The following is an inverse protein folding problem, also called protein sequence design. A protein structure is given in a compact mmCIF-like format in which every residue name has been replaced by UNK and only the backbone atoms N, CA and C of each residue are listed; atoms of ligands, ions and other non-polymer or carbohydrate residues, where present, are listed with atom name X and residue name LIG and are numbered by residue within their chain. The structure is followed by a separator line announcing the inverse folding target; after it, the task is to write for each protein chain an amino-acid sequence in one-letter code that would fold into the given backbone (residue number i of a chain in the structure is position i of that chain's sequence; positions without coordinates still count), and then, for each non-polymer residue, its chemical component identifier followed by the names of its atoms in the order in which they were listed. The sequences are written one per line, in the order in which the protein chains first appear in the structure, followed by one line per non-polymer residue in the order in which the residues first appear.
data_IF_818449993118
#
_entry.id   IF_818449993118
#
_cell.length_a   1.000
_cell.length_b   1.000
_cell.length_c   1.000
_cell.angle_alpha   90.00
_cell.angle_beta   90.00
_cell.angle_gamma   90.00
#
_symmetry.space_group_name_H-M   'P 1'
#
loop_
_entity.id
_entity.type
_entity.pdbx_description
1 polymer ?
#
# COMPACT_ATOMS: atom_id res chain seq x y z
N UNK A 1 -46.17 3.74 -7.95
CA UNK A 1 -45.13 3.54 -8.92
C UNK A 1 -44.19 4.38 -8.51
N UNK A 2 -43.66 3.43 -8.34
CA UNK A 2 -42.01 3.64 -8.44
C UNK A 2 -42.05 3.65 -10.25
N UNK A 3 -41.04 5.07 -10.20
CA UNK A 3 -40.33 5.60 -11.52
C UNK A 3 -39.10 4.64 -11.40
N UNK A 4 -38.62 3.45 -12.10
CA UNK A 4 -37.64 3.01 -12.49
C UNK A 4 -36.77 3.64 -13.01
N UNK A 5 -36.05 4.71 -12.71
CA UNK A 5 -35.23 5.58 -12.96
C UNK A 5 -34.05 4.50 -14.06
N UNK A 6 -34.37 4.48 -15.38
CA UNK A 6 -33.99 3.78 -16.22
C UNK A 6 -32.13 4.00 -16.35
N UNK A 7 -31.41 2.88 -16.58
CA UNK A 7 -30.02 3.09 -17.63
C UNK A 7 -29.93 3.56 -18.36
N UNK A 8 -29.33 4.73 -18.27
CA UNK A 8 -29.23 5.83 -19.86
C UNK A 8 -27.42 5.93 -19.72
N UNK A 9 -27.33 6.29 -21.35
CA UNK A 9 -25.95 6.52 -21.92
C UNK A 9 -25.18 7.52 -20.66
N UNK A 10 -25.83 8.52 -20.59
CA UNK A 10 -25.04 9.41 -19.08
C UNK A 10 -24.56 8.88 -18.22
N UNK A 11 -24.90 8.21 -17.26
CA UNK A 11 -25.17 7.12 -15.81
C UNK A 11 -24.19 6.40 -16.28
N UNK A 12 -24.08 5.87 -17.64
CA UNK A 12 -22.75 4.87 -17.97
C UNK A 12 -21.78 6.04 -18.47
N UNK A 13 -21.69 6.57 -18.48
CA UNK A 13 -20.22 7.32 -19.39
C UNK A 13 -20.11 8.01 -17.67
N UNK A 14 -20.77 8.49 -16.89
CA UNK A 14 -20.33 8.80 -15.74
C UNK A 14 -19.53 7.70 -14.71
N UNK A 15 -20.04 6.40 -14.64
CA UNK A 15 -19.63 5.62 -13.89
C UNK A 15 -18.19 4.97 -14.66
N UNK A 16 -18.22 5.24 -16.12
CA UNK A 16 -16.81 4.64 -16.67
C UNK A 16 -15.35 5.46 -16.95
N UNK A 17 -15.91 6.85 -16.49
CA UNK A 17 -15.08 7.69 -16.15
C UNK A 17 -14.57 7.96 -14.81
N UNK A 18 -15.24 7.44 -13.64
CA UNK A 18 -14.86 7.22 -12.31
C UNK A 18 -14.30 5.94 -12.16
N UNK A 19 -14.62 5.23 -12.68
CA UNK A 19 -13.78 3.53 -12.95
C UNK A 19 -12.17 4.24 -13.17
N UNK A 20 -12.33 4.50 -14.60
CA UNK A 20 -11.01 5.06 -14.96
C UNK A 20 -10.21 5.77 -14.09
N UNK A 21 -10.56 6.69 -13.42
CA UNK A 21 -10.03 7.84 -11.93
C UNK A 21 -9.73 6.75 -11.33
N UNK A 22 -10.35 5.95 -10.46
CA UNK A 22 -10.01 5.09 -9.70
C UNK A 22 -8.89 4.42 -10.05
N UNK A 23 -8.89 3.19 -11.31
CA UNK A 23 -7.98 2.60 -11.83
C UNK A 23 -6.70 3.38 -12.08
N UNK A 24 -6.95 4.78 -11.97
CA UNK A 24 -5.20 5.68 -12.38
C UNK A 24 -4.83 5.76 -10.75
N UNK A 25 -5.68 6.15 -9.83
CA UNK A 25 -5.29 6.30 -8.60
C UNK A 25 -5.24 4.84 -8.07
N UNK A 26 -5.53 3.72 -8.07
CA UNK A 26 -5.07 2.46 -7.80
C UNK A 26 -3.44 2.10 -8.70
N UNK A 27 -3.35 2.64 -9.59
CA UNK A 27 -1.83 2.63 -10.34
C UNK A 27 -1.25 2.89 -9.53
N UNK A 28 -1.40 4.47 -9.09
CA UNK A 28 -0.08 5.21 -8.78
C UNK A 28 -0.27 4.73 -7.44
N UNK A 29 -0.93 4.37 -6.66
CA UNK A 29 -1.08 3.99 -5.27
C UNK A 29 -0.19 2.65 -5.18
N UNK A 30 -0.24 1.59 -6.23
CA UNK A 30 0.98 0.42 -6.21
C UNK A 30 2.14 0.38 -7.14
N UNK A 31 2.41 1.36 -7.57
CA UNK A 31 3.34 2.33 -8.01
C UNK A 31 4.44 2.63 -6.72
N UNK A 32 3.34 3.56 -5.75
CA UNK A 32 4.02 4.31 -4.48
C UNK A 32 4.67 3.05 -3.35
N UNK A 33 3.76 1.97 -3.38
CA UNK A 33 3.63 0.66 -2.65
C UNK A 33 5.36 -0.18 -2.56
N UNK A 34 5.32 -0.03 -4.05
CA UNK A 34 6.57 -0.87 -4.97
C UNK A 34 7.43 -0.02 -4.41
N UNK A 35 7.67 1.29 -4.47
CA UNK A 35 8.52 2.25 -4.23
C UNK A 35 9.29 1.70 -2.72
N UNK A 36 8.18 1.63 -1.56
CA UNK A 36 8.27 1.57 -0.71
C UNK A 36 8.94 -0.23 -0.26
N UNK A 37 8.60 -0.73 -1.10
CA UNK A 37 8.74 -2.19 -0.48
C UNK A 37 10.18 -2.42 -1.18
N UNK A 38 10.42 -1.95 -2.26
CA UNK A 38 11.75 -1.91 -2.76
C UNK A 38 12.52 -0.98 -1.87
N UNK A 39 12.64 0.19 -1.09
CA UNK A 39 13.49 0.57 -0.25
C UNK A 39 13.72 -0.52 0.90
N UNK A 40 12.65 -0.60 1.35
CA UNK A 40 12.90 -1.71 2.75
C UNK A 40 13.58 -2.93 2.53
N UNK A 41 13.12 -3.47 1.11
CA UNK A 41 14.34 -4.62 0.68
C UNK A 41 15.88 -4.72 0.66
N UNK A 42 15.72 -3.13 -0.11
CA UNK A 42 17.98 -2.94 -0.22
C UNK A 42 18.09 -2.71 0.80
N UNK A 43 17.38 -2.23 1.91
CA UNK A 43 18.37 -1.80 3.54
C UNK A 43 17.82 -3.09 4.43
N UNK A 44 16.96 -3.73 4.66
CA UNK A 44 17.14 -4.89 5.07
C UNK A 44 17.83 -6.50 4.61
N UNK A 45 18.23 -6.40 3.39
CA UNK A 45 19.05 -7.63 2.83
C UNK A 45 20.58 -7.10 3.16
N UNK A 46 20.92 -6.26 3.18
CA UNK A 46 22.59 -5.62 3.48
C UNK A 46 22.41 -5.89 5.49
N UNK A 47 21.38 -5.34 5.70
CA UNK A 47 21.79 -5.82 7.21
C UNK A 47 21.43 -6.93 8.02
N UNK A 48 20.30 -7.85 7.46
CA UNK A 48 20.14 -9.23 7.25
C UNK A 48 21.92 -9.88 7.26
N UNK A 49 22.88 -10.19 6.10
CA UNK A 49 23.86 -10.31 6.18
C UNK A 49 24.80 -9.81 7.02
N UNK A 50 24.85 -8.54 7.49
CA UNK A 50 25.71 -8.03 8.25
C UNK A 50 25.95 -8.92 9.65
N UNK A 51 24.09 -8.80 10.14
CA UNK A 51 23.92 -9.46 11.47
C UNK A 51 24.28 -11.44 11.91
N UNK A 52 23.87 -11.88 10.55
CA UNK A 52 24.75 -13.06 10.30
C UNK A 52 26.35 -13.21 10.25
N UNK A 53 26.81 -11.97 9.42
CA UNK A 53 28.13 -12.49 9.82
C UNK A 53 28.38 -11.85 11.29
N UNK A 54 28.04 -10.73 11.88
CA UNK A 54 28.46 -10.64 13.37
C UNK A 54 28.10 -11.23 13.70
N UNK A 55 27.35 -12.12 13.57
CA UNK A 55 27.02 -13.49 14.65
C UNK A 55 28.27 -14.53 14.77
N UNK A 56 27.74 -14.93 13.66
CA UNK A 56 29.07 -15.55 12.90
C UNK A 56 30.54 -15.87 13.40
N UNK A 57 31.30 -14.42 13.66
CA UNK A 57 32.40 -13.79 14.12
C UNK A 57 32.67 -14.09 15.66
N UNK A 58 31.32 -13.49 16.54
CA UNK A 58 31.37 -14.00 17.86
C UNK A 58 32.12 -15.85 17.80
N UNK A 59 30.94 -16.69 17.31
CA UNK A 59 31.47 -17.57 17.70
C UNK A 59 32.25 -18.45 17.29
N UNK A 60 33.41 -17.72 15.86
CA UNK A 60 33.87 -18.55 15.62
C UNK A 60 35.34 -17.98 15.77
N UNK A 61 35.36 -16.83 16.33
CA UNK A 61 36.68 -16.06 16.78
C UNK A 61 37.07 -15.55 18.21
N UNK A 62 36.17 -15.86 19.14
CA UNK A 62 35.95 -15.62 20.34
C UNK A 62 37.55 -16.57 20.65
N UNK A 63 38.31 -17.97 20.76
CA UNK A 63 39.35 -18.45 21.23
C UNK A 63 40.42 -18.11 20.68
N UNK A 64 40.32 -17.08 19.81
CA UNK A 64 42.08 -16.33 19.32
C UNK A 64 41.80 -14.79 19.68
N UNK A 65 43.40 -15.01 20.21
CA UNK A 65 44.02 -13.87 20.85
C UNK A 65 43.31 -12.47 20.62
N UNK A 66 42.84 -12.60 19.49
CA UNK A 66 42.02 -11.08 18.99
C UNK A 66 40.95 -11.05 18.70
N UNK A 67 40.17 -12.01 19.84
CA UNK A 67 38.72 -12.13 19.59
C UNK A 67 38.26 -10.68 20.49
N UNK A 68 38.99 -10.25 21.74
CA UNK A 68 38.95 -8.86 21.82
C UNK A 68 37.92 -7.75 20.99
N UNK A 69 39.22 -7.76 19.93
CA UNK A 69 39.05 -6.85 19.08
C UNK A 69 37.66 -7.14 18.82
N UNK A 70 37.54 -8.53 18.24
CA UNK A 70 35.93 -8.95 17.29
C UNK A 70 35.24 -8.71 17.73
N UNK A 71 34.80 -9.11 19.31
CA UNK A 71 33.45 -8.77 20.10
C UNK A 71 33.77 -6.73 20.66
N UNK A 72 34.34 -5.71 20.27
CA UNK A 72 33.92 -4.16 19.94
C UNK A 72 33.69 -4.32 18.49
N UNK A 73 34.15 -4.72 18.09
CA UNK A 73 33.35 -4.73 16.25
C UNK A 73 32.00 -4.99 16.36
N UNK A 74 32.06 -5.96 16.52
CA UNK A 74 30.74 -7.09 16.57
C UNK A 74 29.80 -6.15 17.71
N UNK A 75 29.95 -5.79 18.45
CA UNK A 75 29.29 -4.98 19.29
C UNK A 75 28.76 -3.22 18.65
N UNK A 76 30.02 -2.81 18.05
CA UNK A 76 29.94 -1.47 16.97
C UNK A 76 28.85 -2.07 15.66
N UNK A 77 29.13 -3.26 15.12
CA UNK A 77 27.99 -3.44 14.32
C UNK A 77 26.72 -3.46 14.43
N UNK A 78 26.34 -4.13 15.80
CA UNK A 78 24.77 -4.62 16.17
C UNK A 78 24.15 -3.10 16.54
N UNK A 79 25.19 -2.18 17.12
CA UNK A 79 24.46 -0.79 17.34
C UNK A 79 24.39 -0.13 16.26
N UNK A 80 24.62 -0.04 15.00
CA UNK A 80 24.57 0.78 13.63
C UNK A 80 23.67 0.18 13.15
N UNK A 81 23.13 -1.23 13.54
CA UNK A 81 21.89 -2.48 12.85
C UNK A 81 21.16 -1.92 13.77
N UNK A 82 20.97 -1.43 15.03
CA UNK A 82 20.10 -1.74 15.50
C UNK A 82 19.40 -0.24 15.36
N UNK A 83 20.22 0.70 15.30
CA UNK A 83 20.25 2.15 14.88
C UNK A 83 19.25 2.19 13.78
N UNK A 84 19.90 1.78 12.47
CA UNK A 84 18.87 1.88 10.94
C UNK A 84 17.29 0.87 11.16
N UNK A 85 17.31 -0.17 11.91
CA UNK A 85 15.90 -0.61 12.00
C UNK A 85 15.28 0.18 12.96
N UNK A 86 15.65 1.05 14.14
CA UNK A 86 14.84 1.87 14.75
C UNK A 86 14.40 3.37 14.15
N UNK A 87 15.62 4.10 13.17
CA UNK A 87 14.98 4.35 12.30
C UNK A 87 14.00 4.26 11.51
N UNK A 88 13.80 3.16 11.01
CA UNK A 88 13.10 2.88 9.93
C UNK A 88 11.55 2.27 10.23
N UNK A 89 11.35 1.84 11.84
CA UNK A 89 10.26 1.84 12.56
C UNK A 89 9.64 3.01 13.00
N UNK A 90 10.45 4.11 13.13
CA UNK A 90 10.43 5.43 13.68
C UNK A 90 9.97 5.96 12.60
N UNK A 91 10.08 6.38 11.14
CA UNK A 91 10.55 6.53 10.41
C UNK A 91 8.51 6.38 9.42
N UNK A 92 7.89 5.31 10.15
CA UNK A 92 6.42 5.36 9.80
C UNK A 92 6.50 4.28 8.43
N UNK A 93 7.52 4.01 7.71
CA UNK A 93 8.33 3.39 6.55
C UNK A 93 6.83 2.67 6.44
N UNK A 94 6.74 1.36 7.45
CA UNK A 94 5.49 0.12 7.08
C UNK A 94 4.19 0.37 7.15
N UNK A 95 4.07 1.35 8.18
CA UNK A 95 2.86 1.98 7.72
C UNK A 95 2.10 2.71 7.13
N UNK A 96 2.93 3.37 5.92
CA UNK A 96 3.12 3.98 4.77
C UNK A 96 3.19 2.95 4.28
N UNK A 97 3.49 2.20 3.76
CA UNK A 97 3.38 1.05 2.82
C UNK A 97 2.25 0.14 3.05
N UNK A 98 1.33 -0.06 4.36
CA UNK A 98 0.59 -0.71 4.41
C UNK A 98 -0.44 -0.07 4.69
N UNK A 99 -0.45 1.30 3.79
CA UNK A 99 -1.90 1.89 4.07
C UNK A 99 -1.83 2.65 2.49
N UNK A 100 -1.38 2.28 1.61
CA UNK A 100 -1.06 2.56 0.38
C UNK A 100 -1.33 1.28 -0.47
N UNK A 101 -0.87 0.06 0.55
CA UNK A 101 -1.46 -1.41 -0.10
C UNK A 101 -3.16 -1.30 -0.31
N UNK A 102 -3.40 -1.06 1.17
CA UNK A 102 -5.41 -0.62 1.48
C UNK A 102 -5.82 0.07 0.68
N UNK A 103 -5.43 1.27 -0.01
CA UNK A 103 -5.87 2.12 -0.27
C UNK A 103 -5.82 1.46 -1.91
N UNK A 104 -4.98 1.06 -2.87
CA UNK A 104 -4.77 -0.04 -4.06
C UNK A 104 -5.90 -0.90 -4.30
N UNK A 105 -6.10 -1.66 -2.76
CA UNK A 105 -7.17 -2.41 -2.62
C UNK A 105 -8.28 -1.98 -3.12
N UNK A 106 -8.54 -0.96 -2.01
CA UNK A 106 -10.11 -0.56 -2.01
C UNK A 106 -10.42 0.02 -3.36
N UNK A 107 -9.46 0.71 -3.78
CA UNK A 107 -9.83 1.17 -5.44
C UNK A 107 -9.78 0.25 -6.62
N UNK A 108 -9.05 -0.79 -6.51
CA UNK A 108 -9.68 -2.07 -7.01
C UNK A 108 -11.03 -2.36 -7.06
N UNK A 109 -11.48 -2.66 -5.99
CA UNK A 109 -12.85 -3.57 -5.57
C UNK A 109 -13.63 -2.30 -6.06
N UNK A 110 -13.29 -0.67 -5.80
CA UNK A 110 -14.31 -0.11 -6.34
C UNK A 110 -14.29 -0.29 -8.49
N UNK A 111 -13.40 -0.33 -8.88
CA UNK A 111 -13.56 -0.49 -10.21
C UNK A 111 -13.76 -1.25 -10.45
N UNK A 112 -13.68 -2.72 -9.84
CA UNK A 112 -14.12 -3.73 -10.12
C UNK A 112 -15.50 -4.14 -10.29
N UNK A 113 -16.31 -3.13 -8.93
CA UNK A 113 -17.94 -3.32 -9.29
C UNK A 113 -18.12 -2.50 -9.99
N UNK A 114 -18.00 -1.47 -10.22
CA UNK A 114 -18.69 -0.56 -11.37
C UNK A 114 -18.29 -0.99 -12.90
N UNK A 115 -17.05 -1.88 -13.13
CA UNK A 115 -16.99 -2.79 -14.35
C UNK A 115 -18.31 -3.87 -14.65
N UNK A 116 -18.14 -4.66 -13.44
CA UNK A 116 -18.94 -5.65 -13.13
C UNK A 116 -20.72 -5.68 -13.84
N UNK A 117 -21.12 -4.03 -13.05
CA UNK A 117 -22.55 -3.88 -13.18
C UNK A 117 -22.67 -3.44 -15.07
N UNK A 118 -21.39 -2.65 -15.62
CA UNK A 118 -21.44 -2.21 -16.86
C UNK A 118 -21.64 -3.02 -17.94
N UNK A 119 -20.79 -4.36 -17.20
CA UNK A 119 -20.87 -5.46 -18.10
C UNK A 119 -21.51 -5.92 -18.10
N UNK A 120 -23.10 -5.80 -17.17
CA UNK A 120 -23.91 -6.95 -17.52
C UNK A 120 -25.02 -5.76 -18.53
N UNK A 121 -26.14 -6.53 -19.29
CA UNK A 121 -27.32 -5.89 -19.55
C UNK A 121 -27.91 -5.14 -19.30
N UNK A 122 -28.40 -4.11 -19.35
CA UNK A 122 -29.19 -3.14 -19.00
C UNK A 122 -30.42 -3.71 -17.78
N UNK A 123 -30.95 -4.63 -18.69
CA UNK A 123 -32.30 -5.71 -17.93
C UNK A 123 -32.09 -6.56 -16.89
N UNK A 124 -30.50 -6.98 -16.70
CA UNK A 124 -30.27 -7.20 -15.65
C UNK A 124 -29.74 -6.71 -14.47
N UNK A 125 -29.73 -5.69 -14.56
CA UNK A 125 -29.17 -4.82 -13.38
C UNK A 125 -30.19 -4.30 -12.54
N UNK A 126 -29.91 -5.26 -11.03
CA UNK A 126 -30.95 -5.40 -10.29
C UNK A 126 -31.52 -3.91 -9.50
N UNK A 127 -30.60 -3.18 -9.38
CA UNK A 127 -30.44 -1.63 -8.94
C UNK A 127 -30.78 -0.26 -9.87
N UNK A 128 -31.42 0.56 -9.46
CA UNK A 128 -31.63 1.74 -10.14
C UNK A 128 -30.17 2.22 -10.58
N UNK A 129 -30.12 2.94 -11.82
CA UNK A 129 -28.73 3.52 -12.25
C UNK A 129 -28.22 4.89 -11.52
N UNK A 130 -29.54 5.40 -11.01
CA UNK A 130 -29.37 6.98 -10.62
C UNK A 130 -28.31 6.23 -9.35
N UNK A 131 -29.54 5.44 -8.27
CA UNK A 131 -29.01 5.13 -6.96
C UNK A 131 -27.65 4.64 -6.81
N UNK A 132 -27.45 3.73 -8.14
CA UNK A 132 -25.77 2.81 -7.77
C UNK A 132 -24.85 4.14 -8.38
N UNK A 133 -25.07 5.25 -9.05
CA UNK A 133 -23.91 5.95 -9.29
C UNK A 133 -23.94 6.62 -8.66
N UNK A 134 -24.94 7.11 -7.46
CA UNK A 134 -24.88 8.29 -6.14
C UNK A 134 -24.29 7.26 -5.20
N UNK A 135 -24.45 5.84 -4.91
CA UNK A 135 -23.65 4.95 -3.82
C UNK A 135 -22.26 4.88 -4.34
N UNK A 136 -22.03 4.81 -5.27
CA UNK A 136 -20.39 4.73 -6.22
C UNK A 136 -19.86 6.17 -5.57
N UNK A 137 -20.13 7.45 -5.98
CA UNK A 137 -19.44 8.15 -5.81
C UNK A 137 -19.51 8.73 -4.71
N UNK A 138 -20.74 8.33 -3.34
CA UNK A 138 -20.11 8.12 -1.62
C UNK A 138 -19.21 7.35 -1.84
N UNK A 139 -19.13 6.48 -2.34
CA UNK A 139 -17.70 5.30 -2.13
C UNK A 139 -16.91 6.44 -2.77
N UNK A 140 -16.88 6.75 -3.52
CA UNK A 140 -15.18 7.25 -4.28
C UNK A 140 -15.11 8.73 -3.39
N UNK A 141 -16.28 9.43 -3.30
CA UNK A 141 -15.74 10.53 -2.10
C UNK A 141 -14.84 9.99 -0.90
N UNK A 142 -15.54 9.22 -0.36
CA UNK A 142 -15.10 8.74 0.84
C UNK A 142 -13.44 8.72 0.97
N UNK A 143 -13.23 7.12 0.08
CA UNK A 143 -12.19 6.84 -0.41
C UNK A 143 -10.67 8.10 -0.45
N UNK A 144 -11.18 8.83 -1.61
CA UNK A 144 -10.20 9.87 -1.69
C UNK A 144 -10.25 11.01 -0.88
N UNK A 145 -11.38 11.16 0.06
CA UNK A 145 -10.99 12.24 1.27
C UNK A 145 -10.47 11.36 2.37
N UNK A 146 -10.51 10.22 2.71
CA UNK A 146 -9.54 9.51 3.46
C UNK A 146 -8.77 8.85 2.99
N UNK A 147 -7.69 9.30 1.93
CA UNK A 147 -6.35 8.83 1.50
C UNK A 147 -6.11 10.27 1.85
N UNK A 148 -6.64 11.22 1.46
CA UNK A 148 -6.32 12.69 1.38
C UNK A 148 -5.68 13.13 2.92
N UNK A 149 -6.17 12.31 4.01
CA UNK A 149 -6.40 12.87 5.50
C UNK A 149 -5.11 12.20 5.99
N UNK A 150 -4.96 10.77 5.50
CA UNK A 150 -4.17 9.94 5.72
C UNK A 150 -2.35 10.42 5.48
N UNK A 151 -2.08 10.98 4.23
CA UNK A 151 -1.45 11.95 3.30
C UNK A 151 -1.14 13.14 4.45
N UNK A 152 -2.16 13.94 4.75
CA UNK A 152 -1.71 15.35 5.67
C UNK A 152 -1.62 15.00 7.04
N UNK A 153 -1.28 13.50 8.01
CA UNK A 153 -1.15 13.42 9.02
C UNK A 153 0.50 12.91 9.09
N UNK A 154 1.10 11.84 7.89
CA UNK A 154 1.72 11.05 7.44
C UNK A 154 2.91 12.29 6.95
N UNK A 155 2.83 13.35 6.59
CA UNK A 155 3.86 14.12 6.15
C UNK A 155 4.53 15.17 6.69
#
# INVERSE_FOLDING_TARGET
MTTRIEWNDSIEKSLDIMRQNVSKLSDLSNEQYLAFKKRVEYMNLPLAILSGANAGAIFFLEGYSFGHYVNIGCGTASLVIAGVLSYDWCSGTYKKMGAKLAFHRDCENLSNQIKNVLSMDRSERKMDGTKFLQQKFAEYKELVTGHSLIESVNG
#
